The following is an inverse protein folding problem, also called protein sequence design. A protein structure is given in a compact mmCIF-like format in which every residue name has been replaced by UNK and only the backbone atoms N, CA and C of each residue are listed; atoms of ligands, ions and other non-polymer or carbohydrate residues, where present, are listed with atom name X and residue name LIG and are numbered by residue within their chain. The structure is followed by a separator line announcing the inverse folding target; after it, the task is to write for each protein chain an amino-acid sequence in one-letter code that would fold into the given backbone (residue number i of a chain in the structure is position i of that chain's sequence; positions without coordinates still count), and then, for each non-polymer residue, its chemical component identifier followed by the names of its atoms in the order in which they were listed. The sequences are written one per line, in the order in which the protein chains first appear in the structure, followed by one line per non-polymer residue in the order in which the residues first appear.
data_IF_537881704700
#
_entry.id   IF_537881704700
#
_cell.length_a   1.000
_cell.length_b   1.000
_cell.length_c   1.000
_cell.angle_alpha   90.00
_cell.angle_beta   90.00
_cell.angle_gamma   90.00
#
_symmetry.space_group_name_H-M   'P 1'
#
loop_
_entity.id
_entity.type
_entity.pdbx_description
1 polymer ?
#
# COMPACT_ATOMS: atom_id res chain seq x y z
N UNK A 1 -16.50 43.13 67.93
CA UNK A 1 -17.14 43.67 67.19
C UNK A 1 -16.94 44.00 65.63
N UNK A 2 -15.40 44.15 65.22
CA UNK A 2 -14.65 44.67 64.43
C UNK A 2 -13.65 43.29 63.55
N UNK A 3 -13.60 41.81 64.23
CA UNK A 3 -12.91 40.89 63.39
C UNK A 3 -13.74 40.43 62.25
N UNK A 4 -15.41 40.64 62.35
CA UNK A 4 -15.94 39.26 61.37
C UNK A 4 -15.94 40.05 59.62
N UNK A 5 -15.50 41.06 59.92
CA UNK A 5 -15.94 41.57 58.71
C UNK A 5 -14.99 41.66 57.93
N UNK A 6 -13.72 41.30 57.91
CA UNK A 6 -12.63 41.12 57.12
C UNK A 6 -12.22 39.65 56.40
N UNK A 7 -13.37 38.68 57.05
CA UNK A 7 -13.35 37.49 56.60
C UNK A 7 -14.70 37.43 55.75
N UNK A 8 -15.12 38.23 55.72
CA UNK A 8 -16.18 38.19 54.53
C UNK A 8 -15.92 38.64 52.96
N UNK A 9 -15.01 39.65 53.28
CA UNK A 9 -14.39 40.27 51.96
C UNK A 9 -13.36 39.11 51.37
N UNK A 10 -12.80 38.38 51.90
CA UNK A 10 -11.68 37.73 51.46
C UNK A 10 -12.81 36.65 50.52
N UNK A 11 -14.37 36.16 51.40
CA UNK A 11 -14.48 34.97 50.67
C UNK A 11 -15.88 35.39 49.19
N UNK A 12 -15.76 36.66 49.56
CA UNK A 12 -16.19 37.45 47.72
C UNK A 12 -15.08 37.43 46.94
N UNK A 13 -13.97 37.42 47.37
CA UNK A 13 -12.89 37.96 45.87
C UNK A 13 -12.03 36.37 45.85
N UNK A 14 -12.80 35.40 46.45
CA UNK A 14 -12.42 34.10 46.30
C UNK A 14 -13.73 33.46 45.45
N UNK A 15 -14.55 33.55 45.38
CA UNK A 15 -15.61 33.73 44.89
C UNK A 15 -15.84 34.42 43.06
N UNK A 16 -15.20 35.67 43.68
CA UNK A 16 -15.28 36.01 42.42
C UNK A 16 -14.21 35.82 41.35
N UNK A 17 -12.68 35.49 41.50
CA UNK A 17 -11.87 34.62 40.74
C UNK A 17 -12.24 33.21 40.22
N UNK A 18 -12.93 32.18 41.32
CA UNK A 18 -13.56 31.11 40.98
C UNK A 18 -14.63 31.12 39.77
N UNK A 19 -15.57 32.17 39.81
CA UNK A 19 -16.41 32.41 38.74
C UNK A 19 -15.80 32.91 37.55
N UNK A 20 -14.34 33.64 37.12
CA UNK A 20 -14.19 34.35 36.48
C UNK A 20 -13.20 33.10 35.96
N UNK A 21 -12.71 32.36 36.80
CA UNK A 21 -12.02 30.49 36.15
C UNK A 21 -12.61 30.02 35.43
N UNK A 22 -14.07 30.09 36.46
CA UNK A 22 -14.94 29.08 35.51
C UNK A 22 -15.32 29.55 33.99
N UNK A 23 -15.64 30.74 33.64
CA UNK A 23 -16.24 31.43 32.77
C UNK A 23 -15.26 31.70 31.76
N UNK A 24 -13.66 31.74 32.15
CA UNK A 24 -12.54 31.27 31.34
C UNK A 24 -12.83 29.65 30.45
N UNK A 25 -12.92 29.31 31.57
CA UNK A 25 -13.17 27.21 30.93
C UNK A 25 -14.20 27.15 30.04
N UNK A 26 -15.35 27.50 30.96
CA UNK A 26 -16.90 27.34 29.94
C UNK A 26 -16.63 28.18 28.68
N UNK A 27 -15.45 29.19 28.09
CA UNK A 27 -15.70 30.14 27.30
C UNK A 27 -14.54 29.91 26.28
N UNK A 28 -13.34 29.04 26.43
CA UNK A 28 -12.45 28.63 26.00
C UNK A 28 -12.16 27.48 25.69
N UNK A 29 -12.87 26.33 26.57
CA UNK A 29 -12.68 24.72 26.11
C UNK A 29 -14.18 24.50 25.65
N UNK A 30 -15.31 25.05 25.97
CA UNK A 30 -16.37 24.78 25.34
C UNK A 30 -16.59 24.33 23.45
N UNK A 31 -15.59 25.48 22.82
CA UNK A 31 -16.00 25.67 21.68
C UNK A 31 -15.41 24.33 20.84
N UNK A 32 -14.27 23.47 21.94
CA UNK A 32 -13.96 22.26 21.10
C UNK A 32 -14.22 20.71 21.84
N UNK A 33 -15.62 20.78 22.70
CA UNK A 33 -16.30 19.92 22.69
C UNK A 33 -17.42 19.73 22.23
N UNK A 34 -17.19 18.84 20.30
CA UNK A 34 -18.19 18.77 19.42
C UNK A 34 -19.45 17.55 20.14
N UNK A 35 -20.28 18.07 20.27
CA UNK A 35 -21.33 16.90 20.70
C UNK A 35 -21.96 15.58 20.02
N UNK A 36 -21.78 15.20 21.33
CA UNK A 36 -21.93 13.49 21.39
C UNK A 36 -23.28 13.11 20.17
N UNK A 37 -23.05 12.94 19.08
CA UNK A 37 -23.87 12.63 17.67
C UNK A 37 -24.69 10.71 18.52
N UNK A 38 -25.56 10.69 18.79
CA UNK A 38 -26.36 9.48 18.50
C UNK A 38 -26.10 8.69 17.69
N UNK A 39 -25.45 7.51 18.69
CA UNK A 39 -25.35 6.17 18.12
C UNK A 39 -26.66 5.25 18.42
N UNK A 40 -27.51 4.68 17.39
CA UNK A 40 -28.53 4.14 16.96
C UNK A 40 -28.12 2.56 17.52
N UNK A 41 -29.31 2.48 18.62
CA UNK A 41 -29.26 1.01 19.48
C UNK A 41 -30.06 0.21 17.99
N UNK A 42 -29.44 -0.80 17.41
CA UNK A 42 -30.47 -1.52 17.08
C UNK A 42 -28.90 -2.26 15.69
N UNK A 43 -27.96 -2.65 16.44
CA UNK A 43 -26.93 -3.97 15.83
C UNK A 43 -27.56 -5.28 15.77
N UNK A 44 -28.69 -5.79 14.81
CA UNK A 44 -29.14 -7.00 14.96
C UNK A 44 -28.71 -7.64 15.39
N UNK A 45 -29.23 -9.34 15.67
CA UNK A 45 -29.21 -10.42 16.00
C UNK A 45 -27.92 -11.16 14.71
N UNK A 46 -27.34 -11.43 14.96
CA UNK A 46 -26.72 -12.93 14.44
C UNK A 46 -27.37 -13.19 13.16
N UNK A 47 -26.74 -12.97 11.52
CA UNK A 47 -26.46 -13.82 10.81
C UNK A 47 -26.50 -15.54 11.10
N UNK A 48 -27.63 -16.18 10.67
CA UNK A 48 -27.64 -17.77 10.86
C UNK A 48 -26.53 -18.68 9.99
N UNK A 49 -25.48 -19.33 10.38
CA UNK A 49 -24.64 -20.08 9.99
C UNK A 49 -25.21 -20.59 8.72
N UNK A 50 -23.80 -19.95 7.80
CA UNK A 50 -24.54 -20.59 6.28
C UNK A 50 -23.80 -22.03 6.03
N UNK A 51 -24.80 -23.11 6.17
CA UNK A 51 -24.42 -24.39 5.95
C UNK A 51 -23.16 -24.74 4.90
N UNK A 52 -22.02 -25.10 5.45
CA UNK A 52 -20.73 -25.73 4.79
C UNK A 52 -21.07 -27.23 3.37
N UNK A 53 -21.32 -25.96 2.57
CA UNK A 53 -21.17 -27.05 1.34
C UNK A 53 -19.73 -27.63 0.90
N UNK A 54 -19.81 -28.49 1.12
CA UNK A 54 -18.59 -29.27 0.62
C UNK A 54 -17.92 -28.45 -0.82
N UNK A 55 -17.00 -27.75 -0.25
CA UNK A 55 -16.03 -26.98 -1.11
C UNK A 55 -15.81 -28.06 -2.35
N UNK A 56 -16.07 -27.86 -3.40
CA UNK A 56 -14.52 -27.79 -4.28
C UNK A 56 -13.45 -26.53 -4.59
N UNK A 57 -12.05 -27.42 -3.83
CA UNK A 57 -11.17 -26.70 -3.31
C UNK A 57 -10.92 -25.68 -4.20
N UNK A 58 -11.26 -24.81 -5.38
CA UNK A 58 -10.59 -23.82 -5.19
C UNK A 58 -10.37 -21.93 -4.67
N UNK A 59 -9.24 -22.55 -4.18
CA UNK A 59 -8.89 -21.32 -3.25
C UNK A 59 -8.98 -19.74 -4.11
N UNK A 60 -8.71 -19.77 -5.20
CA UNK A 60 -8.77 -18.72 -6.04
C UNK A 60 -9.74 -17.31 -6.27
N UNK A 61 -10.73 -17.43 -5.95
CA UNK A 61 -11.56 -16.90 -5.69
C UNK A 61 -12.64 -17.02 -4.58
N UNK A 62 -12.75 -15.69 -3.62
CA UNK A 62 -13.42 -16.11 -2.38
C UNK A 62 -14.68 -14.66 -2.48
N UNK A 63 -15.76 -15.19 -1.75
CA UNK A 63 -16.84 -14.26 -1.57
C UNK A 63 -16.91 -13.48 -0.45
N UNK A 64 -16.21 -12.01 -0.66
CA UNK A 64 -16.00 -11.75 0.99
C UNK A 64 -16.86 -11.04 1.45
N UNK A 65 -17.99 -10.37 0.55
CA UNK A 65 -19.42 -9.84 1.07
C UNK A 65 -20.56 -9.85 -0.48
N UNK A 66 -21.35 -9.29 -0.58
CA UNK A 66 -22.60 -9.56 -1.80
C UNK A 66 -22.17 -8.50 -2.64
N UNK A 67 -22.09 -8.99 -3.90
CA UNK A 67 -21.41 -8.75 -5.24
C UNK A 67 -19.91 -8.26 -4.90
N UNK A 68 -18.82 -8.63 -3.80
CA UNK A 68 -17.79 -8.38 -3.80
C UNK A 68 -16.71 -10.02 -3.84
N UNK A 69 -16.13 -10.14 -4.96
CA UNK A 69 -15.02 -10.73 -4.77
C UNK A 69 -13.77 -10.70 -4.55
N UNK A 70 -12.83 -11.53 -3.55
CA UNK A 70 -11.11 -11.24 -3.75
C UNK A 70 -11.09 -12.59 -4.59
N UNK A 71 -9.68 -12.08 -5.15
CA UNK A 71 -9.22 -12.75 -6.01
C UNK A 71 -7.59 -13.43 -5.57
N UNK A 72 -7.28 -14.72 -5.72
CA UNK A 72 -5.74 -14.88 -5.09
C UNK A 72 -5.29 -15.91 -5.96
N UNK A 73 -4.25 -14.87 -6.61
CA UNK A 73 -3.38 -15.36 -7.77
C UNK A 73 -2.65 -16.43 -6.66
N UNK A 74 -2.46 -17.44 -8.22
CA UNK A 74 -1.63 -18.45 -7.69
C UNK A 74 -0.07 -18.43 -8.30
N UNK A 75 1.23 -18.58 -7.45
CA UNK A 75 2.52 -18.43 -8.26
C UNK A 75 2.74 -19.99 -9.05
N UNK A 76 3.62 -19.63 -10.05
CA UNK A 76 4.02 -20.87 -10.80
C UNK A 76 5.40 -20.67 -11.03
N UNK A 77 6.39 -21.45 -11.17
CA UNK A 77 7.82 -21.66 -12.00
C UNK A 77 7.63 -21.65 -13.45
N UNK A 78 8.29 -21.19 -14.44
CA UNK A 78 8.21 -21.59 -16.06
C UNK A 78 9.17 -22.34 -16.37
N UNK A 79 9.16 -22.52 -17.79
CA UNK A 79 10.21 -23.27 -18.57
C UNK A 79 11.84 -22.70 -18.15
N UNK A 80 11.91 -21.37 -18.18
CA UNK A 80 13.22 -20.56 -17.77
C UNK A 80 13.20 -20.55 -16.18
N UNK A 81 12.78 -21.16 -14.89
CA UNK A 81 12.83 -21.36 -13.81
C UNK A 81 12.44 -19.41 -13.39
N UNK A 82 11.84 -19.12 -14.04
CA UNK A 82 10.91 -17.60 -13.45
C UNK A 82 9.74 -17.63 -12.84
N UNK A 83 9.29 -17.41 -12.18
CA UNK A 83 8.15 -17.00 -10.88
C UNK A 83 7.41 -15.94 -11.88
N UNK A 84 6.45 -16.83 -11.89
CA UNK A 84 5.31 -16.13 -12.10
C UNK A 84 3.88 -16.35 -11.66
N UNK A 85 2.86 -15.28 -11.30
CA UNK A 85 1.33 -15.26 -11.02
C UNK A 85 0.42 -15.17 -12.19
N UNK A 86 -0.60 -16.02 -11.83
CA UNK A 86 -1.46 -16.17 -12.71
C UNK A 86 -2.85 -16.49 -11.65
N UNK A 87 -4.08 -15.97 -12.59
CA UNK A 87 -5.25 -16.73 -11.52
C UNK A 87 -6.38 -17.30 -12.71
N UNK A 88 -6.82 -17.83 -12.42
CA UNK A 88 -8.59 -18.58 -12.92
C UNK A 88 -9.35 -17.66 -12.52
N UNK A 89 -10.42 -17.26 -13.20
CA UNK A 89 -11.51 -16.61 -12.96
C UNK A 89 -12.47 -17.51 -13.21
N UNK A 90 -12.41 -17.70 -14.41
CA UNK A 90 -13.86 -18.08 -15.29
C UNK A 90 -14.52 -19.77 -14.29
N UNK A 91 -13.08 -20.82 -13.57
CA UNK A 91 -13.77 -21.97 -13.55
C UNK A 91 -14.25 -21.73 -12.21
N UNK A 92 -13.97 -21.17 -11.03
CA UNK A 92 -14.26 -21.10 -9.68
C UNK A 92 -15.45 -20.34 -9.69
N UNK A 93 -15.89 -18.90 -10.45
CA UNK A 93 -17.00 -18.66 -10.78
C UNK A 93 -18.53 -19.39 -11.40
N UNK A 94 -17.70 -20.25 -12.62
CA UNK A 94 -18.46 -21.34 -12.87
C UNK A 94 -19.17 -22.27 -11.72
N UNK A 95 -18.19 -22.97 -11.44
CA UNK A 95 -18.32 -24.34 -10.89
C UNK A 95 -18.63 -24.24 -9.01
N UNK A 96 -18.06 -23.12 -8.85
CA UNK A 96 -17.98 -22.61 -7.17
C UNK A 96 -19.44 -22.18 -7.11
N UNK A 97 -19.62 -20.94 -8.15
CA UNK A 97 -20.66 -19.73 -8.04
C UNK A 97 -21.47 -19.56 -9.04
N UNK A 98 -21.95 -21.08 -9.83
CA UNK A 98 -22.89 -21.39 -10.82
C UNK A 98 -23.25 -20.52 -11.92
N UNK A 99 -22.16 -19.27 -12.02
CA UNK A 99 -21.99 -18.57 -13.07
C UNK A 99 -22.56 -18.83 -14.62
N UNK A 100 -23.44 -18.19 -15.15
CA UNK A 100 -24.22 -18.84 -16.56
C UNK A 100 -23.39 -17.87 -17.68
N UNK A 101 -23.43 -18.29 -19.06
CA UNK A 101 -22.54 -17.90 -19.88
C UNK A 101 -22.72 -15.97 -19.91
N UNK A 102 -24.23 -15.93 -19.94
CA UNK A 102 -23.75 -14.28 -20.01
C UNK A 102 -23.04 -13.34 -19.07
N UNK A 103 -23.15 -14.31 -17.92
CA UNK A 103 -22.15 -13.78 -16.42
C UNK A 103 -20.87 -13.54 -16.94
N UNK A 104 -19.93 -14.76 -17.65
CA UNK A 104 -18.94 -14.96 -17.85
C UNK A 104 -18.42 -14.42 -19.22
N UNK A 105 -19.24 -14.16 -19.94
CA UNK A 105 -19.14 -13.16 -21.46
C UNK A 105 -19.00 -11.91 -20.64
N UNK A 106 -19.67 -11.38 -20.18
CA UNK A 106 -19.83 -10.04 -19.44
C UNK A 106 -18.51 -9.81 -17.97
N UNK A 107 -18.17 -10.86 -17.34
CA UNK A 107 -16.50 -11.19 -17.47
C UNK A 107 -15.66 -10.82 -18.08
N UNK A 108 -15.23 -11.68 -19.18
CA UNK A 108 -14.53 -11.24 -20.16
C UNK A 108 -14.99 -9.49 -20.47
N UNK A 109 -15.43 -9.26 -20.80
CA UNK A 109 -15.14 -7.71 -21.38
C UNK A 109 -15.11 -7.03 -20.41
N UNK A 110 -15.42 -7.11 -18.69
CA UNK A 110 -14.85 -6.35 -17.87
C UNK A 110 -12.68 -6.87 -18.10
N UNK A 111 -12.43 -7.96 -17.81
CA UNK A 111 -11.19 -8.12 -18.31
C UNK A 111 -10.79 -7.53 -19.00
N UNK A 112 -10.98 -7.60 -19.99
CA UNK A 112 -10.79 -6.91 -21.50
C UNK A 112 -10.05 -5.11 -21.17
N UNK A 113 -10.92 -4.97 -21.19
CA UNK A 113 -11.27 -3.63 -20.46
C UNK A 113 -10.38 -2.71 -19.50
N UNK A 114 -10.52 -3.92 -18.20
CA UNK A 114 -9.72 -3.58 -17.18
C UNK A 114 -8.02 -3.92 -17.32
N UNK A 115 -7.48 -4.71 -17.97
CA UNK A 115 -6.65 -5.28 -18.05
C UNK A 115 -6.04 -4.73 -19.73
N UNK A 116 -6.23 -4.07 -20.65
CA UNK A 116 -5.98 -3.80 -22.36
C UNK A 116 -5.61 -2.42 -21.80
N UNK A 117 -4.74 -1.77 -22.62
CA UNK A 117 -5.01 -0.11 -22.87
C UNK A 117 -5.40 -0.26 -24.30
N UNK A 118 -7.15 -0.37 -24.47
CA UNK A 118 -8.02 -0.31 -25.86
C UNK A 118 -8.13 0.69 -26.23
N UNK A 119 -7.82 1.76 -25.16
CA UNK A 119 -8.03 3.59 -25.54
C UNK A 119 -6.94 3.47 -27.14
N UNK A 120 -6.22 2.81 -27.25
CA UNK A 120 -5.30 3.26 -29.02
C UNK A 120 -5.74 2.39 -29.66
N UNK A 121 -6.73 1.50 -29.66
CA UNK A 121 -6.31 0.68 -30.83
C UNK A 121 -7.91 1.43 -31.89
N UNK A 122 -8.18 2.40 -31.93
CA UNK A 122 -8.93 3.21 -32.95
C UNK A 122 -8.40 3.78 -34.23
N UNK A 123 -7.11 3.85 -34.29
CA UNK A 123 -6.26 4.69 -35.16
C UNK A 123 -5.90 3.74 -35.98
N UNK A 124 -6.63 3.48 -37.16
CA UNK A 124 -6.28 2.36 -38.46
C UNK A 124 -5.15 2.06 -38.89
N UNK A 125 -3.80 2.82 -38.19
CA UNK A 125 -2.32 2.01 -39.21
C UNK A 125 -1.61 0.91 -38.05
N UNK A 126 -2.12 -0.41 -38.49
CA UNK A 126 -1.51 -1.44 -37.95
C UNK A 126 0.10 -1.67 -38.41
N UNK A 127 0.63 -0.90 -37.66
CA UNK A 127 2.42 -1.38 -37.38
C UNK A 127 2.29 -2.16 -36.89
N UNK A 128 2.84 -3.61 -36.43
CA UNK A 128 2.87 -4.81 -35.74
C UNK A 128 3.16 -3.98 -34.11
N UNK A 129 2.30 -3.47 -33.58
CA UNK A 129 2.68 -3.79 -31.80
C UNK A 129 2.40 -4.70 -31.34
N UNK A 130 3.79 -5.60 -30.75
CA UNK A 130 3.49 -6.53 -30.01
C UNK A 130 2.38 -6.82 -29.05
N UNK A 131 1.43 -7.18 -29.20
CA UNK A 131 0.18 -7.66 -27.84
C UNK A 131 0.47 -8.04 -26.82
N UNK A 132 0.78 -7.53 -25.80
CA UNK A 132 0.62 -7.89 -24.32
C UNK A 132 0.32 -9.32 -24.37
N UNK A 133 1.16 -10.12 -23.99
CA UNK A 133 0.49 -11.76 -23.71
C UNK A 133 -0.86 -11.55 -23.24
N UNK A 134 -1.21 -10.78 -21.96
CA UNK A 134 -2.21 -10.58 -21.16
C UNK A 134 -3.32 -10.51 -22.35
N UNK A 135 -3.44 -9.78 -23.15
CA UNK A 135 -4.21 -9.08 -24.07
C UNK A 135 -4.31 -10.13 -25.17
N UNK A 136 -3.23 -10.63 -25.55
CA UNK A 136 -3.70 -12.23 -26.28
C UNK A 136 -4.28 -13.64 -25.46
N UNK A 137 -4.24 -13.77 -24.54
CA UNK A 137 -4.65 -14.76 -23.64
C UNK A 137 -5.95 -14.62 -23.24
N UNK A 138 -6.68 -13.35 -23.22
CA UNK A 138 -7.99 -12.90 -23.24
C UNK A 138 -8.45 -12.83 -24.13
N UNK A 139 -8.23 -12.81 -25.64
CA UNK A 139 -8.50 -12.62 -26.73
C UNK A 139 -8.68 -14.26 -27.69
N UNK A 140 -8.18 -14.70 -26.60
CA UNK A 140 -8.61 -16.72 -27.21
C UNK A 140 -9.55 -17.25 -26.25
N UNK A 141 -10.13 -16.33 -25.22
CA UNK A 141 -11.24 -16.70 -23.90
C UNK A 141 -12.33 -17.30 -25.00
N UNK A 142 -12.96 -18.23 -25.37
CA UNK A 142 -13.75 -18.50 -25.63
C UNK A 142 -15.19 -19.05 -24.87
N UNK A 143 -16.45 -18.57 -25.27
CA UNK A 143 -17.20 -18.80 -23.98
C UNK A 143 -18.60 -19.04 -24.85
N UNK A 144 -18.76 -20.31 -24.80
CA UNK A 144 -19.77 -21.29 -25.84
C UNK A 144 -21.21 -21.17 -25.01
N UNK A 145 -21.95 -20.45 -25.00
CA UNK A 145 -23.80 -20.39 -24.55
C UNK A 145 -23.98 -21.73 -24.32
N UNK A 146 -24.08 -22.61 -25.25
CA UNK A 146 -24.78 -24.31 -25.56
C UNK A 146 -23.77 -25.15 -24.81
N UNK A 147 -22.71 -25.52 -24.44
CA UNK A 147 -21.90 -26.08 -23.91
C UNK A 147 -22.06 -26.20 -22.60
N UNK A 148 -22.48 -25.04 -22.03
CA UNK A 148 -21.95 -24.21 -20.71
C UNK A 148 -19.94 -24.94 -20.07
N UNK A 149 -19.58 -24.63 -21.47
CA UNK A 149 -17.98 -25.10 -21.17
C UNK A 149 -17.04 -23.79 -21.35
N UNK A 150 -16.78 -23.32 -20.68
CA UNK A 150 -15.47 -22.52 -20.78
C UNK A 150 -14.61 -23.53 -21.87
N UNK A 151 -14.36 -22.91 -22.84
CA UNK A 151 -13.20 -23.60 -23.76
C UNK A 151 -12.36 -22.70 -23.97
N UNK A 152 -10.80 -23.08 -23.29
CA UNK A 152 -9.90 -22.10 -24.03
C UNK A 152 -9.29 -20.39 -23.05
N UNK A 153 -10.54 -20.81 -22.00
CA UNK A 153 -9.65 -19.29 -21.17
C UNK A 153 -8.76 -19.53 -19.91
N UNK A 154 -7.55 -19.58 -20.62
CA UNK A 154 -6.51 -19.76 -20.09
C UNK A 154 -5.82 -18.80 -18.66
N UNK A 155 -5.57 -19.38 -17.88
CA UNK A 155 -5.29 -18.74 -16.30
C UNK A 155 -4.37 -17.26 -16.81
N UNK A 156 -5.46 -15.67 -16.41
CA UNK A 156 -4.35 -14.87 -16.43
C UNK A 156 -3.40 -14.96 -16.21
N UNK A 157 -2.55 -14.39 -16.75
CA UNK A 157 -1.27 -13.97 -16.31
C UNK A 157 -0.91 -12.35 -16.02
N UNK A 158 -0.97 -11.77 -14.39
CA UNK A 158 -0.57 -11.36 -13.93
C UNK A 158 1.09 -10.69 -14.05
N UNK A 159 1.96 -11.25 -14.88
CA UNK A 159 3.11 -10.69 -14.70
C UNK A 159 4.42 -12.09 -14.14
N UNK A 160 5.65 -12.00 -14.84
CA UNK A 160 6.47 -12.74 -13.88
C UNK A 160 7.52 -11.96 -13.51
N UNK A 161 8.10 -12.29 -12.75
CA UNK A 161 9.54 -11.28 -12.01
C UNK A 161 10.61 -12.63 -12.59
N UNK A 162 11.71 -12.40 -13.24
CA UNK A 162 12.68 -13.03 -13.57
C UNK A 162 13.12 -13.51 -12.28
N UNK A 163 13.50 -15.21 -12.05
CA UNK A 163 14.36 -15.59 -11.42
C UNK A 163 15.87 -14.83 -11.50
N UNK A 164 15.87 -14.24 -12.23
CA UNK A 164 17.09 -13.52 -12.60
C UNK A 164 17.23 -11.91 -11.66
N UNK A 165 16.44 -11.52 -11.47
CA UNK A 165 16.77 -10.57 -10.15
C UNK A 165 17.27 -11.09 -8.93
N UNK A 166 17.32 -12.44 -8.36
CA UNK A 166 18.33 -12.91 -7.58
C UNK A 166 19.54 -13.06 -8.12
N UNK A 167 19.98 -12.77 -9.48
CA UNK A 167 21.08 -13.00 -10.71
C UNK A 167 21.32 -11.66 -10.74
N UNK A 168 20.97 -10.79 -10.33
CA UNK A 168 21.43 -9.31 -10.27
C UNK A 168 22.87 -8.94 -9.82
N UNK A 169 23.49 -8.47 -10.41
CA UNK A 169 25.17 -8.57 -9.87
C UNK A 169 24.84 -7.16 -9.40
N UNK A 170 23.91 -5.98 -9.22
CA UNK A 170 23.39 -5.33 -7.75
C UNK A 170 23.18 -5.68 -6.54
N UNK A 171 22.68 -7.21 -6.53
CA UNK A 171 22.39 -7.68 -5.26
C UNK A 171 23.68 -7.94 -4.75
N UNK A 172 24.49 -8.54 -4.99
CA UNK A 172 25.62 -9.11 -4.43
C UNK A 172 26.94 -7.37 -3.90
N UNK A 173 26.50 -6.58 -4.06
CA UNK A 173 27.60 -5.50 -4.35
C UNK A 173 26.61 -4.72 -2.94
N UNK A 174 27.99 -4.36 -2.30
CA UNK A 174 27.79 -3.07 -1.44
C UNK A 174 26.92 -1.95 -1.63
N UNK A 175 26.29 -1.42 -0.60
CA UNK A 175 25.71 0.08 -0.72
C UNK A 175 26.45 1.10 -0.97
N UNK A 176 27.74 0.74 -1.20
CA UNK A 176 28.84 1.97 -1.72
C UNK A 176 29.23 1.65 -2.87
N UNK A 177 28.74 0.07 -3.63
CA UNK A 177 29.46 0.16 -4.94
C UNK A 177 28.20 -0.04 -5.73
N UNK A 178 26.81 0.46 -5.16
CA UNK A 178 25.97 0.57 -6.61
C UNK A 178 25.28 2.02 -5.74
N UNK A 179 25.09 1.97 -4.85
CA UNK A 179 24.57 3.94 -4.69
C UNK A 179 25.66 4.96 -5.55
N UNK A 180 24.81 5.81 -6.19
CA UNK A 180 25.50 6.39 -6.60
C UNK A 180 25.63 7.66 -5.05
N UNK A 181 26.80 7.37 -4.39
CA UNK A 181 27.30 7.93 -3.20
C UNK A 181 27.43 10.02 -4.05
N UNK A 182 27.55 9.82 -5.37
CA UNK A 182 27.50 10.98 -6.35
C UNK A 182 26.33 11.57 -6.86
N UNK A 183 24.76 10.82 -6.26
CA UNK A 183 23.57 11.72 -6.79
C UNK A 183 22.52 11.28 -5.27
N UNK A 184 22.89 11.95 -4.39
CA UNK A 184 22.45 12.26 -3.14
C UNK A 184 20.97 12.66 -3.72
N UNK A 185 19.98 12.27 -2.96
CA UNK A 185 18.57 12.27 -3.43
C UNK A 185 18.62 14.58 -3.78
N UNK A 186 18.19 14.81 -4.91
CA UNK A 186 18.28 15.96 -5.80
C UNK A 186 17.81 17.30 -4.48
N UNK A 187 18.29 18.06 -4.04
CA UNK A 187 17.87 18.68 -3.21
C UNK A 187 16.65 19.79 -4.18
N UNK A 188 15.35 19.64 -3.61
CA UNK A 188 14.78 20.35 -4.19
C UNK A 188 14.83 21.88 -3.73
N UNK A 189 14.94 22.56 -4.19
CA UNK A 189 15.19 24.21 -3.50
C UNK A 189 13.82 25.06 -3.77
N UNK A 190 13.80 25.81 -3.06
CA UNK A 190 12.34 26.76 -3.01
C UNK A 190 12.65 28.01 -4.02
N UNK A 191 13.69 28.48 -4.23
CA UNK A 191 14.02 29.68 -4.73
C UNK A 191 15.34 30.01 -5.17
N UNK A 192 15.81 30.12 -6.65
CA UNK A 192 17.45 30.22 -6.84
C UNK A 192 17.68 31.71 -5.96
N UNK A 193 18.80 31.76 -5.40
CA UNK A 193 19.06 32.54 -4.78
C UNK A 193 19.65 34.02 -5.74
N UNK A 194 18.98 35.25 -5.31
CA UNK A 194 19.68 36.21 -6.16
C UNK A 194 21.20 35.48 -6.35
N UNK A 195 21.76 36.46 -7.55
CA UNK A 195 23.04 35.91 -7.65
C UNK A 195 24.06 36.64 -6.73
N UNK A 196 23.62 37.24 -5.47
CA UNK A 196 24.70 37.93 -4.41
C UNK A 196 24.61 37.49 -3.50
N UNK A 197 23.35 36.13 -2.91
CA UNK A 197 23.73 35.15 -2.59
C UNK A 197 25.01 34.50 -1.78
N UNK A 198 25.27 34.94 -0.60
CA UNK A 198 27.44 34.58 -0.38
C UNK A 198 27.29 33.07 -0.13
N UNK A 199 26.05 32.29 0.48
CA UNK A 199 26.02 30.89 0.79
C UNK A 199 24.41 30.15 0.78
N UNK A 200 24.36 29.07 0.26
CA UNK A 200 23.45 28.66 0.62
C UNK A 200 23.50 27.17 1.74
N UNK A 201 22.45 27.70 2.42
CA UNK A 201 22.43 26.43 3.89
C UNK A 201 21.47 25.36 3.09
N UNK A 202 22.52 24.33 2.85
CA UNK A 202 21.63 22.84 2.34
C UNK A 202 20.89 22.35 3.93
N UNK A 203 19.58 21.83 3.47
CA UNK A 203 18.16 21.56 3.92
C UNK A 203 18.90 20.15 4.76
N UNK A 204 18.63 19.42 5.91
CA UNK A 204 19.00 17.84 6.85
C UNK A 204 18.12 16.83 5.58
N UNK A 205 19.24 16.18 4.83
CA UNK A 205 18.70 14.78 3.98
C UNK A 205 18.52 13.72 4.97
N UNK A 206 17.83 12.73 4.67
CA UNK A 206 18.03 11.08 4.98
C UNK A 206 19.53 11.20 5.01
N UNK A 207 20.04 10.43 6.04
CA UNK A 207 20.80 10.47 6.56
C UNK A 207 21.84 9.38 5.96
N UNK A 208 22.89 9.34 5.15
CA UNK A 208 23.58 8.33 4.92
C UNK A 208 23.58 6.57 5.87
N UNK A 209 23.66 6.67 7.01
CA UNK A 209 22.81 5.35 7.89
C UNK A 209 21.99 4.86 7.63
N UNK A 210 20.77 6.10 7.27
CA UNK A 210 19.77 5.41 7.39
C UNK A 210 19.60 5.00 6.34
N UNK A 211 20.05 5.29 5.00
CA UNK A 211 19.94 4.84 3.43
C UNK A 211 20.49 3.54 3.35
N UNK A 212 21.55 3.26 3.64
CA UNK A 212 22.36 2.03 3.58
C UNK A 212 21.71 1.08 4.57
N UNK A 213 20.83 1.33 5.59
CA UNK A 213 20.04 0.22 6.45
C UNK A 213 18.67 0.12 5.36
N UNK A 214 18.29 0.95 4.90
CA UNK A 214 16.61 0.46 3.86
C UNK A 214 17.35 0.04 2.75
N UNK A 215 18.75 0.13 2.34
CA UNK A 215 19.15 -0.67 1.29
C UNK A 215 19.27 -1.90 1.36
N UNK A 216 19.82 -2.01 2.80
CA UNK A 216 20.29 -3.72 2.93
C UNK A 216 19.02 -4.61 3.06
N UNK A 217 17.80 -3.71 3.86
CA UNK A 217 16.76 -4.39 4.31
C UNK A 217 15.87 -4.10 2.56
N UNK A 218 15.98 -3.77 1.58
CA UNK A 218 15.93 -3.84 0.52
C UNK A 218 15.82 -4.96 -0.36
N UNK A 219 17.60 -5.17 -0.31
CA UNK A 219 17.94 -6.58 -0.90
C UNK A 219 17.67 -7.65 -0.23
N UNK A 220 17.57 -7.38 0.91
CA UNK A 220 17.04 -8.60 1.98
C UNK A 220 15.97 -8.98 1.97
N UNK A 221 14.87 -7.93 1.30
CA UNK A 221 13.26 -8.29 0.93
C UNK A 221 13.27 -8.72 -0.54
N UNK A 222 14.19 -8.92 -1.29
CA UNK A 222 14.11 -8.67 -2.45
C UNK A 222 14.48 -10.35 -2.86
N UNK A 223 15.99 -10.88 -1.93
CA UNK A 223 15.95 -12.30 -1.96
C UNK A 223 14.92 -12.83 -0.96
N UNK A 224 14.39 -12.77 -0.32
CA UNK A 224 13.36 -13.14 0.84
C UNK A 224 11.98 -13.60 -0.18
N UNK A 225 11.46 -12.84 -0.42
CA UNK A 225 10.39 -12.65 -1.85
C UNK A 225 10.24 -12.84 -2.90
N UNK A 226 11.29 -13.34 -3.38
CA UNK A 226 11.80 -14.28 -4.55
C UNK A 226 11.84 -15.65 -4.03
N UNK A 227 12.25 -15.99 -2.70
CA UNK A 227 12.50 -17.52 -2.40
C UNK A 227 11.25 -17.99 -1.63
N UNK A 228 10.15 -16.53 -1.06
CA UNK A 228 8.72 -17.35 -0.72
C UNK A 228 7.67 -17.03 -1.73
N UNK A 229 8.52 -16.33 -3.24
CA UNK A 229 7.81 -16.48 -4.05
C UNK A 229 6.58 -15.43 -3.64
N UNK A 230 6.77 -14.06 -2.70
CA UNK A 230 5.97 -13.02 -2.95
C UNK A 230 5.61 -12.24 -4.04
N UNK A 231 4.52 -11.87 -4.06
CA UNK A 231 4.62 -11.00 -5.21
C UNK A 231 4.43 -9.57 -4.61
N UNK A 232 5.40 -8.24 -5.15
CA UNK A 232 5.46 -7.23 -4.82
C UNK A 232 6.06 -6.24 -5.92
N UNK A 233 5.65 -4.77 -5.27
CA UNK A 233 6.04 -3.77 -6.04
C UNK A 233 6.42 -2.36 -5.11
N UNK A 234 7.07 -1.17 -5.62
CA UNK A 234 6.97 -0.22 -5.11
C UNK A 234 5.77 0.42 -4.99
N UNK A 235 5.38 1.23 -3.66
CA UNK A 235 4.31 2.52 -3.77
C UNK A 235 4.82 3.46 -3.12
N UNK A 236 3.64 4.28 -2.79
CA UNK A 236 3.87 5.96 -1.95
C UNK A 236 4.91 6.84 -2.45
N UNK A 237 5.52 7.29 -1.19
CA UNK A 237 6.44 8.17 -1.34
C UNK A 237 8.16 7.22 -2.07
N UNK A 238 8.33 5.97 -2.36
CA UNK A 238 9.40 5.29 -2.85
C UNK A 238 8.67 5.46 -3.87
N UNK A 239 7.72 5.01 -4.70
CA UNK A 239 7.61 4.92 -6.07
C UNK A 239 7.45 6.34 -6.44
N UNK A 240 7.29 7.74 -5.91
CA UNK A 240 7.96 9.01 -6.25
C UNK A 240 9.28 9.43 -6.26
N UNK A 241 10.12 8.49 -5.56
CA UNK A 241 11.75 8.85 -5.43
C UNK A 241 12.34 7.96 -6.53
N UNK A 242 11.49 6.53 -6.55
CA UNK A 242 11.96 6.35 -8.02
C UNK A 242 12.23 6.96 -9.35
N UNK A 243 10.56 6.92 -9.58
CA UNK A 243 10.20 8.00 -10.55
C UNK A 243 10.50 9.44 -10.78
N UNK A 244 11.21 10.13 -9.69
CA UNK A 244 11.88 11.26 -9.76
C UNK A 244 13.46 11.55 -10.10
N UNK A 245 14.34 10.27 -9.50
CA UNK A 245 15.78 10.44 -9.63
C UNK A 245 16.50 9.01 -9.37
N UNK A 246 15.19 8.00 -8.93
CA UNK A 246 16.10 6.66 -8.83
C UNK A 246 16.44 6.36 -7.42
N UNK A 247 15.63 7.32 -6.54
CA UNK A 247 16.02 7.57 -4.89
C UNK A 247 15.07 7.22 -3.84
N UNK A 248 15.56 7.14 -2.63
CA UNK A 248 14.30 7.60 -1.88
C UNK A 248 14.49 9.33 -1.54
N UNK A 249 13.24 9.86 -1.65
CA UNK A 249 13.14 11.37 -0.87
C UNK A 249 13.62 11.88 -0.21
N UNK A 250 14.65 12.90 -0.43
CA UNK A 250 15.32 13.78 0.11
C UNK A 250 15.22 14.02 2.18
N UNK A 251 13.79 14.03 2.19
CA UNK A 251 13.40 14.12 3.65
C UNK A 251 12.39 12.95 4.27
N UNK A 252 12.20 11.73 3.18
CA UNK A 252 11.50 10.60 3.85
C UNK A 252 12.22 9.80 4.76
N UNK A 253 11.77 9.15 5.82
CA UNK A 253 11.91 8.02 6.92
C UNK A 253 12.04 6.81 6.67
N UNK A 254 11.46 6.39 6.17
CA UNK A 254 10.87 5.44 5.24
C UNK A 254 10.64 4.74 4.05
N UNK A 255 10.42 3.86 3.59
CA UNK A 255 9.93 3.35 2.21
C UNK A 255 8.65 2.30 2.56
N UNK A 256 8.25 1.93 1.25
CA UNK A 256 6.79 1.44 0.67
C UNK A 256 6.79 0.03 -0.19
N UNK A 257 6.20 -0.52 -0.32
CA UNK A 257 6.13 -1.87 -0.60
C UNK A 257 4.46 -2.29 -0.79
N UNK A 258 4.03 -2.32 -2.16
CA UNK A 258 2.87 -3.33 -1.81
C UNK A 258 3.25 -4.88 -2.03
N UNK A 259 2.49 -5.55 -1.49
CA UNK A 259 2.33 -7.20 -1.77
C UNK A 259 0.59 -7.93 -1.97
N UNK A 260 0.41 -8.97 -2.54
CA UNK A 260 -1.02 -9.37 -2.59
C UNK A 260 -1.73 -9.69 -0.86
N UNK A 261 -2.47 -8.85 -0.34
CA UNK A 261 -3.19 -9.32 0.40
C UNK A 261 -3.82 -10.72 0.38
N UNK A 262 -3.76 -11.35 -0.20
CA UNK A 262 -3.44 -13.06 -0.17
C UNK A 262 -2.53 -13.56 0.19
N UNK A 263 -1.37 -12.96 0.27
CA UNK A 263 -0.34 -13.55 0.95
C UNK A 263 -0.12 -13.25 2.37
N UNK A 264 -0.98 -12.39 2.92
CA UNK A 264 -1.64 -11.98 4.69
C UNK A 264 -0.82 -13.08 5.58
N UNK A 265 -1.70 -14.30 5.27
CA UNK A 265 -1.12 -15.65 6.18
C UNK A 265 -0.06 -16.03 6.17
N UNK A 266 0.71 -15.83 4.81
CA UNK A 266 1.99 -16.66 4.36
C UNK A 266 2.77 -15.35 5.30
N UNK A 267 2.78 -14.11 5.14
CA UNK A 267 3.57 -13.38 5.75
C UNK A 267 3.40 -13.37 7.13
N UNK A 268 2.24 -13.28 7.82
CA UNK A 268 2.43 -13.52 8.72
C UNK A 268 3.06 -14.86 10.19
N UNK A 269 2.87 -15.79 8.99
CA UNK A 269 3.94 -16.91 9.54
C UNK A 269 5.09 -17.18 9.00
N UNK A 270 5.45 -15.89 8.49
CA UNK A 270 7.25 -16.44 8.20
C UNK A 270 7.76 -14.99 8.70
N UNK A 271 6.70 -14.03 9.71
CA UNK A 271 7.06 -12.93 10.45
C UNK A 271 8.29 -13.25 11.43
N UNK A 272 8.91 -12.15 11.78
CA UNK A 272 9.93 -12.50 12.66
C UNK A 272 9.43 -12.93 14.60
N UNK A 273 9.43 -13.60 15.36
CA UNK A 273 9.05 -13.65 16.63
C UNK A 273 9.69 -12.55 17.16
N UNK A 274 8.55 -11.21 17.28
CA UNK A 274 9.07 -10.39 18.43
C UNK A 274 9.99 -10.43 18.69
N UNK A 275 10.13 -11.68 20.11
CA UNK A 275 11.18 -11.65 21.51
C UNK A 275 12.70 -12.23 20.44
N UNK A 276 12.65 -12.69 19.46
CA UNK A 276 14.04 -12.75 18.55
C UNK A 276 14.22 -12.11 17.49
N UNK A 277 13.90 -10.54 17.68
CA UNK A 277 14.49 -9.76 16.82
C UNK A 277 15.90 -9.25 17.04
N UNK A 278 16.57 -9.38 15.71
CA UNK A 278 17.71 -8.92 16.39
C UNK A 278 18.78 -8.23 15.33
N UNK A 279 19.12 -6.58 15.95
CA UNK A 279 19.90 -5.65 15.45
C UNK A 279 21.24 -5.99 14.74
N UNK A 280 21.12 -5.27 13.31
CA UNK A 280 21.93 -5.47 12.13
C UNK A 280 21.43 -6.94 11.56
N UNK A 281 20.19 -7.42 11.33
CA UNK A 281 19.89 -8.70 11.05
C UNK A 281 18.28 -8.31 10.48
N UNK A 282 18.18 -9.05 8.84
CA UNK A 282 16.74 -8.94 8.51
C UNK A 282 15.42 -9.23 9.43
N UNK A 283 14.79 -8.80 9.94
CA UNK A 283 13.56 -8.73 10.59
C UNK A 283 12.33 -8.61 9.85
N UNK A 284 11.29 -8.87 9.64
CA UNK A 284 9.95 -8.25 9.12
C UNK A 284 8.84 -8.36 10.18
N UNK A 285 8.03 -7.78 11.15
CA UNK A 285 7.30 -7.96 11.86
C UNK A 285 5.63 -7.39 11.24
N UNK A 286 4.74 -8.10 11.94
CA UNK A 286 3.27 -7.82 11.22
C UNK A 286 2.62 -6.91 12.76
N UNK A 287 1.70 -6.71 11.98
CA UNK A 287 0.67 -5.69 13.23
C UNK A 287 0.19 -6.89 13.91
N UNK A 288 -0.69 -7.10 14.82
CA UNK A 288 -0.93 -7.94 15.95
C UNK A 288 -2.52 -8.78 15.18
N UNK A 289 -3.31 -7.90 14.68
CA UNK A 289 -4.26 -7.97 14.43
C UNK A 289 -4.72 -7.31 12.92
N UNK A 290 -5.79 -7.34 12.62
CA UNK A 290 -6.86 -6.81 11.34
C UNK A 290 -6.41 -5.27 11.33
N UNK A 291 -6.03 -4.77 10.29
CA UNK A 291 -5.76 -3.13 10.12
C UNK A 291 -6.94 -2.62 10.66
N UNK A 292 -6.10 -1.21 11.36
CA UNK A 292 -6.91 -0.83 12.47
C UNK A 292 -7.52 0.60 11.50
N UNK A 293 -8.84 0.81 11.67
CA UNK A 293 -9.53 2.01 10.91
C UNK A 293 -9.61 3.21 11.72
N UNK A 294 -9.42 3.01 13.10
CA UNK A 294 -9.38 4.05 13.98
C UNK A 294 -8.40 4.10 15.04
N UNK A 295 -8.15 5.29 15.08
CA UNK A 295 -6.45 5.50 15.85
C UNK A 295 -6.73 5.77 17.24
N UNK A 296 -6.43 5.16 18.48
CA UNK A 296 -5.16 3.56 18.49
C UNK A 296 -6.04 2.33 18.11
N UNK A 297 -5.23 2.12 17.48
CA UNK A 297 -6.11 0.36 17.32
C UNK A 297 -5.21 -0.22 17.77
N UNK A 298 -4.89 -2.13 17.85
CA UNK A 298 -4.50 -2.72 18.73
C UNK A 298 -2.38 -2.32 17.83
N UNK A 299 -1.47 -2.46 18.80
CA UNK A 299 -0.25 -2.18 18.70
C UNK A 299 0.26 -2.92 19.73
N UNK A 300 2.03 -3.56 19.45
CA UNK A 300 2.31 -4.29 20.29
C UNK A 300 4.47 -3.58 19.85
N UNK A 301 4.92 -3.33 20.72
CA UNK A 301 6.03 -3.22 21.23
C UNK A 301 6.70 -4.74 20.27
N UNK A 302 8.08 -4.24 20.14
CA UNK A 302 9.31 -5.08 19.88
C UNK A 302 9.55 -6.41 20.83
N UNK A 303 8.65 -6.23 21.68
CA UNK A 303 8.98 -6.93 23.04
C UNK A 303 7.74 -7.88 23.70
N UNK A 304 6.56 -7.61 22.44
CA UNK A 304 5.31 -8.36 22.41
C UNK A 304 4.30 -7.78 23.23
N UNK A 305 4.84 -6.88 24.08
CA UNK A 305 3.59 -6.00 25.21
C UNK A 305 2.77 -5.08 24.68
N UNK A 306 1.31 -5.16 24.70
CA UNK A 306 0.28 -4.44 24.21
C UNK A 306 0.59 -3.12 24.79
N UNK A 307 0.63 -1.54 23.66
CA UNK A 307 0.67 -0.64 24.32
C UNK A 307 -0.22 0.60 23.37
N UNK A 308 -0.58 1.50 23.74
CA UNK A 308 -1.45 2.70 23.26
C UNK A 308 -1.19 3.14 22.16
N UNK A 309 -0.03 3.27 21.90
CA UNK A 309 0.80 4.39 21.19
C UNK A 309 1.99 4.10 20.35
N UNK A 310 2.57 4.47 19.56
CA UNK A 310 3.63 4.05 18.20
C UNK A 310 4.73 5.01 19.11
N UNK A 311 5.83 3.62 20.05
CA UNK A 311 6.84 4.35 21.12
C UNK A 311 8.06 3.34 20.64
N UNK A 312 7.66 2.15 19.80
CA UNK A 312 8.87 1.93 18.93
C UNK A 312 8.15 1.32 17.33
N UNK A 313 9.47 0.97 16.74
CA UNK A 313 9.50 0.78 15.23
C UNK A 313 8.18 -0.35 15.31
N UNK A 314 7.73 -1.40 15.89
CA UNK A 314 7.42 -2.30 16.13
C UNK A 314 5.81 -2.33 16.23
N UNK A 315 5.81 -0.98 17.27
CA UNK A 315 4.36 -0.25 17.84
C UNK A 315 3.38 0.15 16.38
N UNK A 316 3.20 -0.68 15.54
CA UNK A 316 2.31 -0.33 14.40
C UNK A 316 0.73 -1.05 14.15
N UNK A 317 -0.12 -0.39 13.80
CA UNK A 317 -1.18 -0.79 13.74
C UNK A 317 -2.11 -0.96 12.14
N UNK A 318 -1.33 -0.25 11.61
CA UNK A 318 -1.26 -0.34 9.83
C UNK A 318 0.28 0.26 9.60
N UNK A 319 1.09 -0.53 8.54
CA UNK A 319 0.69 -0.97 7.59
C UNK A 319 0.70 -2.57 7.89
N UNK A 320 0.33 -3.86 7.10
CA UNK A 320 0.77 -4.82 7.23
C UNK A 320 1.80 -5.42 8.14
N UNK A 321 2.87 -5.32 7.95
CA UNK A 321 3.95 -5.46 8.18
C UNK A 321 5.29 -4.33 7.73
N UNK A 322 6.18 -4.24 8.93
CA UNK A 322 7.38 -3.66 8.74
C UNK A 322 8.71 -4.25 8.53
N UNK A 323 9.31 -4.60 7.85
CA UNK A 323 10.50 -5.07 7.25
C UNK A 323 11.84 -3.92 7.48
N UNK A 324 12.96 -4.54 8.67
CA UNK A 324 13.75 -3.67 8.79
C UNK A 324 15.02 -4.23 9.62
N UNK A 325 16.07 -3.31 9.56
CA UNK A 325 17.67 -4.11 10.04
C UNK A 325 17.81 -3.18 11.15
N UNK A 326 17.38 -2.04 11.76
CA UNK A 326 17.63 -1.28 12.86
C UNK A 326 16.30 -0.75 13.18
N UNK A 327 15.93 -0.29 14.44
CA UNK A 327 14.87 0.58 15.04
C UNK A 327 14.93 1.43 14.36
N UNK A 328 13.69 2.48 13.97
CA UNK A 328 13.43 3.49 12.99
C UNK A 328 13.53 3.29 12.01
N UNK A 329 14.16 2.32 11.11
CA UNK A 329 14.15 2.35 10.01
C UNK A 329 13.80 1.25 9.04
N UNK A 330 12.76 1.43 8.55
CA UNK A 330 12.01 0.36 8.06
C UNK A 330 11.16 0.78 6.69
N UNK A 331 10.68 -0.43 6.12
CA UNK A 331 9.96 -0.85 4.57
C UNK A 331 8.44 -1.04 5.62
N UNK A 332 7.75 -0.15 4.80
CA UNK A 332 6.14 -0.78 5.16
C UNK A 332 5.47 -1.48 4.19
N UNK A 333 5.03 -2.27 4.50
CA UNK A 333 4.20 -3.52 4.01
C UNK A 333 2.88 -3.27 3.75
N UNK A 334 2.33 -2.84 2.44
CA UNK A 334 1.06 -2.63 2.23
C UNK A 334 0.14 -3.87 1.77
N UNK A 335 -1.04 -4.38 2.03
CA UNK A 335 -1.73 -5.46 1.28
C UNK A 335 -2.38 -4.51 -0.24
N UNK A 336 -2.35 -5.46 -0.92
CA UNK A 336 -3.80 -4.67 -1.81
C UNK A 336 -4.40 -6.22 -2.44
N UNK A 337 -5.57 -5.57 -1.98
CA UNK A 337 -6.49 -6.55 -2.81
C UNK A 337 -7.07 -7.26 -4.15
N UNK A 338 -7.01 -8.11 -5.07
CA UNK A 338 -7.52 -7.85 -6.36
C UNK A 338 -9.24 -7.91 -6.47
N UNK A 339 -9.84 -7.20 -6.73
CA UNK A 339 -11.74 -7.14 -6.28
C UNK A 339 -12.14 -7.61 -8.06
N UNK A 340 -12.75 -8.36 -7.99
CA UNK A 340 -13.99 -8.45 -8.85
C UNK A 340 -15.38 -8.06 -8.19
N UNK A 341 -16.34 -6.98 -8.74
CA UNK A 341 -17.34 -6.55 -8.33
C UNK A 341 -18.63 -6.69 -9.74
N UNK A 342 -19.59 -6.91 -8.76
CA UNK A 342 -20.99 -7.33 -9.81
C UNK A 342 -22.05 -6.17 -8.93
N UNK A 343 -23.12 -6.18 -10.08
CA UNK A 343 -24.21 -5.20 -9.98
C UNK A 343 -25.56 -6.16 -9.19
N UNK A 344 -26.04 -5.64 -8.79
CA UNK A 344 -27.51 -6.34 -8.05
C UNK A 344 -27.99 -7.41 -8.61
N UNK A 345 -28.01 -7.46 -10.05
CA UNK A 345 -27.86 -8.82 -10.98
C UNK A 345 -27.24 -9.72 -11.30
N UNK A 346 -26.26 -9.22 -10.69
CA UNK A 346 -24.58 -10.39 -10.59
C UNK A 346 -24.13 -10.57 -11.91
N UNK A 347 -24.47 -9.13 -12.59
CA UNK A 347 -23.14 -9.39 -13.36
C UNK A 347 -21.80 -8.33 -13.80
N UNK A 348 -20.47 -8.99 -13.56
CA UNK A 348 -19.58 -8.16 -13.66
C UNK A 348 -19.84 -6.49 -14.04
N UNK A 349 -19.36 -5.71 -13.26
CA UNK A 349 -19.37 -4.31 -13.10
C UNK A 349 -17.81 -3.81 -13.05
N UNK A 350 -17.11 -3.96 -12.09
CA UNK A 350 -15.67 -3.85 -12.24
C UNK A 350 -14.61 -4.55 -11.76
N UNK A 351 -13.29 -4.76 -12.19
CA UNK A 351 -12.36 -5.40 -12.31
C UNK A 351 -11.01 -5.05 -11.54
N UNK A 352 -10.39 -4.93 -10.69
CA UNK A 352 -9.12 -3.84 -10.31
C UNK A 352 -8.73 -4.69 -9.23
N UNK A 353 -7.98 -3.29 -8.06
CA UNK A 353 -7.83 -3.18 -6.86
C UNK A 353 -7.85 -2.52 -5.76
N UNK A 354 -8.46 -2.83 -4.72
CA UNK A 354 -8.13 -1.59 -3.56
C UNK A 354 -6.73 -1.94 -2.50
N UNK A 355 -6.62 -0.85 -2.14
CA UNK A 355 -5.74 -0.54 -1.06
C UNK A 355 -5.99 -0.56 0.14
N UNK A 356 -5.32 -1.38 1.33
CA UNK A 356 -5.96 -1.54 2.64
C UNK A 356 -6.12 -0.32 3.90
N UNK A 357 -7.76 0.44 4.27
CA UNK A 357 -6.78 1.70 4.79
C UNK A 357 -7.34 2.67 4.08
N UNK A 358 -7.93 3.01 2.92
CA UNK A 358 -8.77 3.99 2.35
C UNK A 358 -9.80 3.68 2.56
N UNK A 359 -10.65 4.72 2.88
CA UNK A 359 -12.00 4.51 3.25
C UNK A 359 -12.82 4.36 2.12
N UNK A 360 -12.75 5.13 1.07
CA UNK A 360 -12.96 5.15 0.00
C UNK A 360 -13.27 3.59 -0.80
N UNK A 361 -14.64 3.05 -0.98
CA UNK A 361 -14.96 1.87 -2.02
C UNK A 361 -14.14 2.03 -3.30
N UNK A 362 -13.24 2.84 -3.46
CA UNK A 362 -12.52 2.68 -5.23
C UNK A 362 -11.72 1.76 -5.37
N UNK A 363 -11.79 1.32 -6.77
CA UNK A 363 -11.32 -0.32 -7.15
C UNK A 363 -10.46 0.66 -8.03
N UNK A 364 -9.00 0.12 -8.10
CA UNK A 364 -7.92 0.75 -8.94
C UNK A 364 -7.41 0.19 -10.07
N UNK A 365 -7.34 0.56 -11.77
CA UNK A 365 -7.33 0.03 -12.49
C UNK A 365 -6.55 -1.30 -12.32
N UNK A 366 -6.37 -2.16 -13.00
CA UNK A 366 -5.16 -3.14 -12.64
C UNK A 366 -4.29 -2.68 -14.11
N UNK A 367 -4.23 -1.92 -15.23
CA UNK A 367 -3.73 -1.77 -16.20
C UNK A 367 -2.71 -0.43 -15.53
N UNK A 368 -3.00 0.08 -14.29
CA UNK A 368 -1.99 1.36 -13.52
C UNK A 368 -1.00 -0.04 -13.00
N UNK A 369 -1.11 -1.13 -13.00
CA UNK A 369 -0.39 -2.03 -11.89
C UNK A 369 0.34 -2.83 -12.85
N UNK A 370 -0.70 -3.71 -13.85
CA UNK A 370 -0.03 -4.92 -14.14
C UNK A 370 -0.04 -4.96 -16.13
N UNK A 371 1.01 -5.48 -16.68
CA UNK A 371 1.47 -6.27 -15.89
C UNK A 371 3.11 -5.40 -15.10
N UNK A 372 3.66 -5.37 -14.30
CA UNK A 372 5.10 -4.63 -13.16
C UNK A 372 5.99 -4.61 -14.70
N UNK A 373 6.69 -3.51 -14.26
CA UNK A 373 7.40 -2.94 -14.74
C UNK A 373 8.58 -3.11 -14.02
N UNK A 374 10.57 -2.93 -14.27
CA UNK A 374 10.94 -2.65 -13.84
C UNK A 374 11.84 -1.00 -13.46
N UNK A 375 12.09 -0.63 -12.29
CA UNK A 375 12.24 1.01 -12.07
C UNK A 375 13.82 0.59 -11.00
N UNK A 376 14.08 1.70 -10.71
CA UNK A 376 15.38 1.83 -10.20
C UNK A 376 15.17 2.57 -8.96
N UNK A 377 15.79 2.09 -7.83
CA UNK A 377 15.76 2.26 -6.08
C UNK A 377 16.98 2.30 -5.78
N UNK A 378 17.71 3.40 -5.04
CA UNK A 378 19.18 3.60 -4.78
C UNK A 378 19.76 2.51 -5.51
N UNK A 379 19.81 2.43 -6.88
CA UNK A 379 20.99 1.70 -7.54
C UNK A 379 20.48 0.59 -7.84
N UNK A 380 19.32 -0.30 -7.57
CA UNK A 380 18.40 -1.40 -7.42
C UNK A 380 17.34 -1.75 -8.79
N UNK A 381 17.76 -2.46 -9.12
CA UNK A 381 16.47 -2.43 -10.49
C UNK A 381 15.45 -3.51 -9.29
N UNK A 382 14.25 -2.99 -9.35
CA UNK A 382 12.68 -3.60 -8.25
C UNK A 382 11.93 -3.56 -9.35
N UNK A 383 10.75 -4.13 -8.55
CA UNK A 383 9.26 -4.31 -9.39
C UNK A 383 8.75 -2.48 -8.90
N UNK A 384 7.96 -2.22 -9.95
CA UNK A 384 7.60 -1.17 -10.28
C UNK A 384 5.72 -1.15 -11.14
N UNK A 385 4.90 -0.48 -10.50
CA UNK A 385 3.69 -0.79 -11.63
C UNK A 385 3.64 0.11 -13.19
N UNK A 386 3.58 -0.92 -13.70
CA UNK A 386 3.12 -0.29 -15.02
C UNK A 386 2.92 0.91 -15.66
N UNK A 387 1.52 1.88 -14.80
CA UNK A 387 1.57 3.38 -15.52
C UNK A 387 1.93 3.57 -13.84
N UNK A 388 3.04 4.22 -13.35
CA UNK A 388 3.51 4.69 -11.99
C UNK A 388 2.49 5.83 -11.67
N UNK A 389 2.78 6.79 -12.96
CA UNK A 389 2.50 7.87 -12.92
C UNK A 389 0.56 7.75 -12.65
N UNK A 390 -0.07 6.91 -13.08
CA UNK A 390 -1.86 6.87 -13.14
C UNK A 390 -1.57 6.61 -11.62
N UNK A 391 -0.80 5.86 -11.33
CA UNK A 391 -1.16 5.65 -9.93
C UNK A 391 -1.06 6.93 -8.94
N UNK A 392 0.29 7.13 -9.01
CA UNK A 392 0.61 8.14 -8.27
C UNK A 392 -0.50 9.53 -8.70
N UNK A 393 -1.15 9.91 -9.58
CA UNK A 393 -2.05 11.25 -9.71
C UNK A 393 -3.31 10.58 -9.34
N UNK A 394 -3.61 9.53 -9.32
CA UNK A 394 -4.59 8.91 -8.30
C UNK A 394 -4.47 9.41 -6.89
N UNK A 395 -3.19 8.30 -6.23
CA UNK A 395 -3.18 8.75 -4.14
C UNK A 395 -2.44 10.27 -3.87
N UNK A 396 -1.65 11.16 -5.03
CA UNK A 396 -1.40 11.94 -4.69
C UNK A 396 -1.66 13.52 -5.66
N UNK A 397 -2.56 13.12 -6.20
CA UNK A 397 -3.18 14.31 -7.42
C UNK A 397 -2.20 14.38 -8.65
N UNK A 398 -2.69 15.34 -9.65
CA UNK A 398 -1.70 15.49 -10.73
C UNK A 398 -0.12 16.28 -10.30
N UNK A 399 0.00 16.81 -9.15
CA UNK A 399 0.85 17.68 -8.86
C UNK A 399 1.92 16.77 -7.98
N UNK A 400 2.05 15.10 -8.19
CA UNK A 400 2.88 14.35 -7.77
C UNK A 400 4.17 14.72 -7.73
N UNK A 401 4.47 15.23 -9.27
CA UNK A 401 5.72 15.16 -9.68
C UNK A 401 6.53 15.92 -8.90
N UNK A 402 5.89 17.33 -8.68
CA UNK A 402 6.02 18.50 -7.53
C UNK A 402 6.56 17.83 -6.47
N UNK A 403 7.49 18.26 -5.46
CA UNK A 403 8.08 18.18 -4.19
C UNK A 403 7.31 18.89 -3.31
N UNK A 404 6.51 18.02 -1.99
CA UNK A 404 5.48 18.38 -0.95
C UNK A 404 6.37 19.58 -0.39
N UNK A 405 7.54 19.35 -0.15
CA UNK A 405 8.36 20.46 0.51
C UNK A 405 9.92 20.53 -0.22
N UNK A 406 9.82 22.15 -0.03
CA UNK A 406 11.54 22.59 -0.90
C UNK A 406 12.17 23.07 0.48
N UNK A 407 13.32 23.23 0.29
CA UNK A 407 14.45 23.23 0.82
C UNK A 407 14.70 25.07 0.67
N UNK A 408 14.45 25.58 1.43
CA UNK A 408 14.65 26.92 1.86
C UNK A 408 16.32 27.22 2.04
N UNK A 409 17.06 27.61 1.16
CA UNK A 409 18.28 27.88 1.23
C UNK A 409 18.88 29.09 2.13
N UNK A 410 17.87 29.64 2.81
CA UNK A 410 18.55 30.63 3.30
C UNK A 410 18.43 30.26 5.33
N UNK A 411 17.21 28.92 5.04
CA UNK A 411 17.06 28.97 6.81
C UNK A 411 17.56 27.34 6.75
N UNK A 412 18.23 26.30 5.70
CA UNK A 412 18.16 25.71 5.78
C UNK A 412 17.24 24.36 6.15
N UNK A 413 15.85 24.77 5.97
CA UNK A 413 14.67 23.92 6.52
C UNK A 413 14.19 23.53 5.30
N UNK A 414 13.50 22.51 5.11
CA UNK A 414 12.37 22.11 4.24
C UNK A 414 10.79 22.66 4.65
N UNK A 415 10.61 23.26 3.87
CA UNK A 415 9.06 24.54 3.96
C UNK A 415 8.12 23.73 2.62
N UNK A 416 6.93 23.51 3.55
CA UNK A 416 5.69 23.37 2.25
C UNK A 416 5.64 24.31 1.38
N UNK A 417 5.48 23.42 0.01
CA UNK A 417 5.26 24.47 -1.30
C UNK A 417 4.14 25.22 -1.09
#
# INVERSE_FOLDING_TARGET
MISDEKESGKKCFFLAILCCAILIFVFYYIPFAKPALWVPNSFGKFLPEFQKLQEINSTDVELIRPHVYHIHPVTGVDENGDIYWQMNLFEPLREKYRWNATQLSALLDVLVRSLTNQSVARSGDATAYTLDRMEEQLLRCEIDPDILSVKLCDPIFLGSFPENLLNNFALSRKFEENNPVFNLSSIYWQYKPEPNATQLIECSKTSETRRKLLYNALQQWIEFAGNQRIWWSLTFGSLIGSMRDGNIIPYDTDMDIFVLGSDEEKIRRLATVRNNIKVGKFNMVTRPGQYCPVNPGQRMDCKGNEVKSMHDTCSFCGPLARIFMDYGNYIDVYPINIELRTNNQGLPSTFGYTLEGEDDPFVYSMTSLLPLQRCQMMGLQVPCPRHPDTLLQRVYNKNWKTPYYRCNGTTGKWESV
#
